data_IF_640795644567
#
_entry.id   IF_640795644567
#
_cell.length_a   1.000
_cell.length_b   1.000
_cell.length_c   1.000
_cell.angle_alpha   90.00
_cell.angle_beta   90.00
_cell.angle_gamma   90.00
#
_symmetry.space_group_name_H-M   'P 1'
#
loop_
_entity.id
_entity.type
_entity.pdbx_description
1 polymer ?
#
# COMPACT_ATOMS: atom_id res chain seq x y z
N UNK A 1 4.16 1.21 -27.47
CA UNK A 1 2.76 0.92 -26.15
C UNK A 1 2.09 1.76 -25.24
N UNK A 2 2.65 2.75 -24.88
CA UNK A 2 2.19 3.46 -23.90
C UNK A 2 1.57 4.90 -24.31
N UNK A 3 1.64 5.16 -25.32
CA UNK A 3 0.91 6.06 -26.27
C UNK A 3 -0.40 5.57 -26.54
N UNK A 4 -1.20 4.64 -26.87
CA UNK A 4 -2.32 3.99 -26.83
C UNK A 4 -3.35 4.16 -25.41
N UNK A 5 -2.64 3.72 -24.56
CA UNK A 5 -3.15 3.55 -23.07
C UNK A 5 -3.60 5.45 -22.42
N UNK A 6 -2.38 6.16 -22.60
CA UNK A 6 -2.68 7.80 -23.02
C UNK A 6 -3.97 8.31 -23.44
N UNK A 7 -3.96 7.53 -24.50
CA UNK A 7 -5.36 8.38 -25.29
C UNK A 7 -6.55 7.68 -24.91
N UNK A 8 -6.78 6.44 -24.27
CA UNK A 8 -8.15 5.91 -23.78
C UNK A 8 -8.05 6.40 -22.41
N UNK A 9 -7.08 7.01 -21.48
CA UNK A 9 -7.16 7.34 -20.20
C UNK A 9 -7.86 9.62 -20.59
N UNK A 10 -7.35 9.67 -21.57
CA UNK A 10 -7.67 11.10 -22.09
C UNK A 10 -9.33 10.92 -22.40
N UNK A 11 -9.70 9.95 -23.61
CA UNK A 11 -10.81 9.79 -23.89
C UNK A 11 -11.85 9.96 -22.54
N UNK A 12 -11.72 9.49 -21.32
CA UNK A 12 -12.34 9.76 -20.16
C UNK A 12 -13.08 11.12 -19.49
N UNK A 13 -12.14 12.07 -20.29
CA UNK A 13 -12.23 13.11 -19.39
C UNK A 13 -13.72 13.65 -19.50
N UNK A 14 -14.53 14.42 -19.01
CA UNK A 14 -15.65 15.14 -18.93
C UNK A 14 -16.58 13.90 -18.16
N UNK A 15 -16.32 12.45 -18.15
CA UNK A 15 -16.89 11.59 -17.17
C UNK A 15 -16.96 11.70 -15.83
N UNK A 16 -17.77 11.41 -15.14
CA UNK A 16 -18.16 11.88 -13.73
C UNK A 16 -16.98 10.85 -12.93
N UNK A 17 -16.86 9.44 -13.26
CA UNK A 17 -16.23 8.61 -12.55
C UNK A 17 -14.81 9.35 -12.52
N UNK A 18 -14.37 9.78 -13.84
CA UNK A 18 -12.76 10.36 -13.98
C UNK A 18 -12.74 11.69 -13.36
N UNK A 19 -13.95 12.63 -13.66
CA UNK A 19 -13.90 13.68 -12.39
C UNK A 19 -13.77 13.65 -11.45
N UNK A 20 -14.31 12.24 -10.50
CA UNK A 20 -13.83 12.22 -9.01
C UNK A 20 -12.71 11.35 -9.02
N UNK A 21 -12.16 10.95 -9.91
CA UNK A 21 -10.78 10.02 -9.72
C UNK A 21 -9.87 11.59 -9.61
N UNK A 22 -9.93 12.83 -10.40
CA UNK A 22 -9.35 13.51 -10.13
C UNK A 22 -9.36 14.58 -9.51
N UNK A 23 -10.62 14.76 -8.81
CA UNK A 23 -10.53 15.34 -7.45
C UNK A 23 -10.33 14.94 -5.99
N UNK A 24 -10.04 13.33 -6.30
CA UNK A 24 -9.35 12.64 -5.34
C UNK A 24 -7.74 13.07 -5.40
N UNK A 25 -6.96 12.90 -6.67
CA UNK A 25 -6.10 12.92 -7.00
C UNK A 25 -5.55 14.35 -6.20
N UNK A 26 -5.96 15.36 -6.70
CA UNK A 26 -5.89 16.76 -5.72
C UNK A 26 -5.70 16.69 -4.79
N UNK A 27 -6.37 15.93 -3.99
CA UNK A 27 -6.04 16.12 -2.04
C UNK A 27 -5.37 15.05 -1.39
N UNK A 28 -4.98 14.09 -2.47
CA UNK A 28 -4.06 12.88 -1.75
C UNK A 28 -2.58 12.49 -2.44
N UNK A 29 -2.65 12.78 -3.47
CA UNK A 29 -1.74 12.70 -4.46
C UNK A 29 -0.74 14.00 -4.93
N UNK A 30 -1.57 14.93 -5.27
CA UNK A 30 -0.40 16.10 -5.59
C UNK A 30 -0.18 16.66 -4.67
N UNK A 31 -0.82 16.57 -3.08
CA UNK A 31 0.18 17.67 -1.55
C UNK A 31 1.61 16.18 -1.19
N UNK A 32 1.03 15.04 -1.65
CA UNK A 32 2.14 14.16 -1.54
C UNK A 32 3.17 14.17 -2.19
N UNK A 33 3.49 14.70 -3.71
CA UNK A 33 4.77 14.42 -4.42
C UNK A 33 4.70 16.41 -4.47
N UNK A 34 4.00 17.26 -3.82
CA UNK A 34 4.29 18.76 -3.22
C UNK A 34 5.36 18.70 -1.84
N UNK A 35 5.01 18.10 -1.10
CA UNK A 35 5.46 17.77 0.12
C UNK A 35 6.93 16.82 0.09
N UNK A 36 7.07 16.22 -0.85
CA UNK A 36 8.12 15.26 -1.60
C UNK A 36 9.53 16.24 -2.47
N UNK A 37 8.34 17.09 -3.33
CA UNK A 37 9.77 18.56 -4.02
C UNK A 37 10.16 19.10 -3.00
N UNK A 38 9.50 20.08 -2.50
CA UNK A 38 9.54 21.31 -1.41
C UNK A 38 10.41 20.88 -0.07
N UNK A 39 10.00 19.88 0.51
CA UNK A 39 10.76 19.39 1.85
C UNK A 39 11.27 18.19 1.81
N UNK A 40 11.45 17.52 0.40
CA UNK A 40 12.05 15.93 0.79
C UNK A 40 13.44 15.91 -0.25
N UNK A 41 13.66 17.06 -1.17
CA UNK A 41 14.94 17.73 -2.06
C UNK A 41 14.44 16.65 -3.20
N UNK A 42 12.83 16.50 -3.62
CA UNK A 42 12.90 15.67 -5.09
C UNK A 42 12.63 16.70 -6.45
N UNK A 43 13.08 17.56 -6.19
CA UNK A 43 13.54 18.67 -7.16
C UNK A 43 14.89 18.69 -8.30
N UNK A 44 15.60 18.25 -7.03
CA UNK A 44 16.97 17.86 -7.77
C UNK A 44 17.57 16.47 -7.37
N UNK A 45 17.95 15.97 -8.10
CA UNK A 45 18.42 14.57 -7.82
C UNK A 45 19.60 14.45 -7.55
N UNK A 46 20.50 14.49 -6.26
CA UNK A 46 22.26 14.10 -6.28
C UNK A 46 22.81 13.55 -6.99
N UNK A 47 22.03 11.68 -6.88
CA UNK A 47 22.65 10.94 -8.18
C UNK A 47 22.77 11.08 -9.30
N UNK A 48 23.85 10.58 -10.05
CA UNK A 48 24.13 10.19 -11.93
C UNK A 48 23.29 8.77 -12.05
N UNK A 49 22.89 9.05 -13.23
CA UNK A 49 22.51 7.67 -14.00
C UNK A 49 21.11 7.13 -13.32
N UNK A 50 20.39 6.37 -13.65
CA UNK A 50 18.92 6.01 -13.50
C UNK A 50 18.77 5.03 -12.33
N UNK A 51 19.20 4.11 -12.40
CA UNK A 51 19.53 2.98 -10.91
C UNK A 51 19.73 4.08 -9.75
N UNK A 52 20.94 5.13 -9.71
CA UNK A 52 20.93 5.40 -8.15
C UNK A 52 19.54 6.66 -8.48
N UNK A 53 19.69 7.25 -9.42
CA UNK A 53 17.60 8.04 -9.30
C UNK A 53 17.28 7.47 -8.46
N UNK A 54 16.95 6.36 -9.11
CA UNK A 54 15.89 5.75 -8.83
C UNK A 54 15.63 4.93 -7.26
N UNK A 55 17.36 4.45 -6.71
CA UNK A 55 17.29 4.64 -5.30
C UNK A 55 16.78 5.46 -4.30
N UNK A 56 17.36 7.36 -4.42
CA UNK A 56 17.49 8.39 -4.03
C UNK A 56 15.95 8.35 -3.99
N UNK A 57 14.99 8.33 -5.21
CA UNK A 57 13.70 8.86 -4.98
C UNK A 57 12.86 7.51 -4.32
N UNK A 58 13.39 6.75 -3.99
CA UNK A 58 12.68 5.31 -3.41
C UNK A 58 13.04 5.41 -2.04
N UNK A 59 14.39 5.88 -1.55
CA UNK A 59 14.60 6.12 -0.18
C UNK A 59 13.66 7.77 0.05
N UNK A 60 13.49 8.68 -0.27
CA UNK A 60 12.91 9.84 0.04
C UNK A 60 11.14 9.45 -0.04
N UNK A 61 10.72 8.20 -0.59
CA UNK A 61 9.27 8.26 -0.57
C UNK A 61 9.15 6.67 0.65
N UNK A 62 10.64 6.25 1.18
CA UNK A 62 9.88 5.36 2.29
C UNK A 62 10.39 6.53 3.34
N UNK A 63 11.16 7.67 3.85
CA UNK A 63 11.21 8.47 4.57
C UNK A 63 9.92 9.02 4.55
N UNK A 64 9.38 9.81 3.57
CA UNK A 64 7.75 10.30 3.35
C UNK A 64 6.67 9.28 3.76
N UNK A 65 6.63 7.93 3.49
CA UNK A 65 5.83 6.64 3.78
C UNK A 65 5.48 6.21 5.65
N UNK A 66 7.13 7.16 5.96
CA UNK A 66 7.45 6.43 7.83
C UNK A 66 6.80 7.73 8.32
N UNK A 67 7.26 8.60 7.84
CA UNK A 67 6.42 10.00 8.67
C UNK A 67 5.05 9.98 8.78
N UNK A 68 4.21 9.37 7.63
CA UNK A 68 2.49 9.29 7.19
C UNK A 68 2.43 7.96 8.33
N UNK A 69 3.36 6.83 8.72
CA UNK A 69 3.14 6.06 9.55
C UNK A 69 2.75 6.37 10.78
N UNK A 70 4.62 7.17 11.17
CA UNK A 70 4.66 7.45 13.01
C UNK A 70 2.83 8.36 13.46
N UNK A 71 2.68 9.97 12.06
CA UNK A 71 2.20 10.50 12.36
C UNK A 71 0.29 9.50 13.09
N UNK A 72 0.34 8.69 12.09
CA UNK A 72 -1.41 7.97 12.00
C UNK A 72 -1.02 7.29 13.43
N UNK A 73 0.13 6.45 14.21
CA UNK A 73 0.00 6.13 15.22
C UNK A 73 -0.12 6.93 16.34
N UNK A 74 0.57 8.08 16.44
CA UNK A 74 0.43 9.38 17.42
C UNK A 74 -0.87 9.58 17.24
N UNK A 75 -1.97 9.78 16.37
CA UNK A 75 -3.26 9.28 16.64
C UNK A 75 -3.88 8.44 17.07
N UNK A 76 -3.83 7.79 17.96
CA UNK A 76 -3.82 6.56 18.55
C UNK A 76 -5.65 6.12 18.75
N UNK A 77 -6.03 5.05 18.46
CA UNK A 77 -7.41 4.80 18.41
C UNK A 77 -8.56 5.40 18.51
N UNK A 78 -9.45 6.62 17.71
CA UNK A 78 -9.89 7.57 18.60
C UNK A 78 -11.43 6.89 19.06
N UNK A 79 -11.70 5.41 18.86
CA UNK A 79 -12.66 4.86 19.41
C UNK A 79 -12.44 3.59 20.48
N UNK A 80 -12.89 3.32 21.37
CA UNK A 80 -12.93 2.18 22.49
C UNK A 80 -12.54 1.08 21.80
N UNK A 81 -13.83 0.89 20.77
CA UNK A 81 -14.14 -0.71 19.91
C UNK A 81 -12.99 -0.66 18.82
N UNK A 82 -12.45 -0.07 18.30
CA UNK A 82 -10.93 0.26 17.56
C UNK A 82 -9.56 -0.45 18.33
N UNK A 83 -9.57 -0.01 19.63
CA UNK A 83 -8.64 0.06 20.54
C UNK A 83 -8.50 -1.74 20.92
N UNK A 84 -9.88 -2.02 21.16
CA UNK A 84 -9.70 -3.64 21.56
C UNK A 84 -9.59 -4.27 20.56
N UNK A 85 -9.81 -3.97 19.14
CA UNK A 85 -9.72 -5.27 18.13
C UNK A 85 -8.13 -4.93 17.63
N UNK A 86 -7.31 -3.96 18.29
CA UNK A 86 -5.94 -3.93 17.83
C UNK A 86 -5.25 -4.16 19.14
N UNK A 87 -5.90 -4.84 20.27
CA UNK A 87 -5.48 -5.70 21.10
C UNK A 87 -5.03 -6.92 21.03
N UNK A 88 -3.77 -7.27 20.93
CA UNK A 88 -3.63 -8.93 20.89
C UNK A 88 -4.03 -9.69 21.90
N UNK A 89 -4.54 -10.61 21.56
CA UNK A 89 -5.41 -11.78 22.52
C UNK A 89 -4.62 -12.25 23.80
N UNK A 90 -5.04 -12.01 24.97
CA UNK A 90 -4.71 -11.95 26.10
C UNK A 90 -3.66 -13.80 26.07
N UNK A 91 -2.45 -13.66 26.35
CA UNK A 91 -2.32 -15.52 26.26
C UNK A 91 -2.56 -16.05 27.02
N UNK A 92 -3.43 -16.01 28.13
CA UNK A 92 -4.10 -16.91 28.98
C UNK A 92 -5.66 -17.63 28.63
N UNK A 93 -6.10 -16.98 27.30
CA UNK A 93 -7.01 -17.20 26.44
C UNK A 93 -7.24 -18.38 25.66
N UNK A 94 -5.53 -19.18 24.80
CA UNK A 94 -5.16 -20.30 24.49
C UNK A 94 -5.29 -21.50 25.72
N UNK A 95 -5.57 -21.68 26.40
CA UNK A 95 -5.63 -22.77 27.33
C UNK A 95 -6.90 -23.28 27.96
N UNK A 96 -7.91 -23.56 27.36
CA UNK A 96 -9.45 -24.03 27.08
C UNK A 96 -9.51 -24.58 25.97
N UNK A 97 -8.71 -25.02 25.23
CA UNK A 97 -9.69 -26.40 24.51
C UNK A 97 -9.98 -27.63 25.39
N UNK A 98 -11.00 -28.00 26.34
CA UNK A 98 -11.55 -29.45 25.81
C UNK A 98 -11.73 -29.55 24.02
N UNK A 99 -11.14 -30.63 23.65
CA UNK A 99 -11.79 -31.65 23.38
C UNK A 99 -11.06 -32.19 22.63
N UNK A 100 -10.89 -33.73 23.01
CA UNK A 100 -9.89 -34.69 22.26
C UNK A 100 -10.64 -34.74 20.66
N UNK A 101 -9.47 -34.88 20.22
CA UNK A 101 -9.43 -36.19 18.73
C UNK A 101 -9.55 -35.83 17.79
N UNK A 102 -8.40 -35.45 16.65
CA UNK A 102 -8.43 -35.64 14.99
C UNK A 102 -8.33 -34.21 14.69
N UNK A 103 -7.66 -33.89 14.19
CA UNK A 103 -6.87 -32.57 13.59
C UNK A 103 -7.20 -33.29 11.76
N UNK A 104 -8.00 -32.56 11.05
CA UNK A 104 -7.81 -32.96 9.86
C UNK A 104 -6.94 -32.15 9.13
N UNK A 105 -6.01 -32.96 8.35
CA UNK A 105 -4.87 -33.45 7.63
C UNK A 105 -4.81 -31.73 6.38
N UNK A 106 -3.80 -30.95 6.83
CA UNK A 106 -3.61 -30.05 5.73
C UNK A 106 -3.40 -30.76 4.77
N UNK A 107 -4.14 -31.49 3.76
CA UNK A 107 -3.91 -31.23 2.52
C UNK A 107 -5.05 -30.49 1.35
N UNK A 108 -4.20 -29.51 0.89
CA UNK A 108 -4.73 -28.38 0.13
C UNK A 108 -4.31 -26.83 -0.14
N UNK A 109 -3.34 -27.01 0.69
CA UNK A 109 -2.70 -25.28 0.85
C UNK A 109 -1.85 -25.51 0.61
N UNK A 110 -1.02 -26.25 -0.72
CA UNK A 110 0.22 -26.24 -1.96
C UNK A 110 -0.74 -25.80 -3.37
N UNK A 111 -1.91 -26.00 -3.11
CA UNK A 111 -2.79 -25.42 -4.74
C UNK A 111 -2.31 -24.00 -4.93
N UNK A 112 -2.52 -23.10 -4.19
CA UNK A 112 -2.56 -21.61 -4.34
C UNK A 112 -1.50 -21.14 -4.87
N UNK A 113 -0.34 -21.55 -4.75
CA UNK A 113 1.07 -20.63 -4.85
C UNK A 113 1.61 -20.71 -6.41
N UNK A 114 1.08 -21.62 -6.95
CA UNK A 114 1.66 -21.74 -8.02
C UNK A 114 0.74 -21.51 -9.45
N UNK A 115 -0.48 -21.05 -9.30
CA UNK A 115 -1.62 -20.56 -10.44
C UNK A 115 -1.38 -19.50 -10.73
N UNK A 116 0.08 -18.26 -10.27
CA UNK A 116 0.03 -17.09 -10.75
C UNK A 116 1.55 -17.28 -11.66
N UNK A 117 2.54 -18.25 -11.57
CA UNK A 117 3.55 -18.31 -11.97
C UNK A 117 3.47 -18.39 -13.71
N UNK A 118 2.29 -19.48 -14.66
CA UNK A 118 2.15 -19.94 -15.97
C UNK A 118 1.14 -18.83 -16.78
N UNK A 119 1.31 -17.39 -15.98
CA UNK A 119 0.58 -16.52 -16.97
C UNK A 119 1.08 -15.24 -17.37
N UNK A 120 2.28 -15.73 -17.10
CA UNK A 120 3.35 -14.59 -17.46
C UNK A 120 4.21 -15.55 -18.79
N UNK A 121 3.81 -16.55 -19.49
CA UNK A 121 4.48 -17.13 -20.78
C UNK A 121 3.59 -17.70 -21.57
N UNK A 122 2.53 -16.42 -22.11
CA UNK A 122 1.98 -16.78 -23.77
C UNK A 122 2.17 -15.24 -23.85
#
# INVERSE_FOLDING_TARGET
RDERYVDRVKSYRGTFAYEKALRKRRVWVEPLFGEAKDWHGLRRFRLRRLEKVNIEALLIASGQNIKRLVAARERGPRKLAQAAVLRPPDPVSRCRTHVSGRWPSFAGAKAYFNRLSSLVLM
#
